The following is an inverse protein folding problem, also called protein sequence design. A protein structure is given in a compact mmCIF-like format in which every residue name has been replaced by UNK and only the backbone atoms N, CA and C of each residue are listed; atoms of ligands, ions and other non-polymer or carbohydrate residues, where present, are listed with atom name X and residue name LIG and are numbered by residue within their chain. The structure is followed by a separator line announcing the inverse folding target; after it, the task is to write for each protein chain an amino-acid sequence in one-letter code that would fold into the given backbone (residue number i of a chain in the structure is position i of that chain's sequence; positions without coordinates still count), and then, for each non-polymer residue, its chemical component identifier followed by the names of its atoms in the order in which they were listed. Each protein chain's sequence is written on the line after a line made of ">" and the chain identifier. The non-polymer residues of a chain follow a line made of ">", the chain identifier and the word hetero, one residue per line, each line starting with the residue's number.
data_IF_403364732205
#
_entry.id   IF_403364732205
#
_cell.length_a   1.000
_cell.length_b   1.000
_cell.length_c   1.000
_cell.angle_alpha   90.00
_cell.angle_beta   90.00
_cell.angle_gamma   90.00
#
_symmetry.space_group_name_H-M   'P 1'
#
loop_
_entity.id
_entity.type
_entity.pdbx_description
1 polymer ?
#
# COMPACT_ATOMS: atom_id res chain seq x y z
N UNK A 1 -27.20 -18.25 -2.79
CA UNK A 1 -25.50 -18.10 -2.30
C UNK A 1 -25.18 -16.62 -3.03
N UNK A 2 -25.53 -16.25 -4.57
CA UNK A 2 -24.88 -15.06 -5.43
C UNK A 2 -25.32 -13.81 -4.63
N UNK A 3 -26.24 -13.76 -3.68
CA UNK A 3 -27.02 -12.93 -3.19
C UNK A 3 -25.81 -12.41 -1.90
N UNK A 4 -25.32 -13.33 -1.46
CA UNK A 4 -24.81 -13.55 -0.28
C UNK A 4 -23.42 -12.78 -0.45
N UNK A 5 -22.83 -13.83 -1.85
CA UNK A 5 -21.55 -13.50 -2.47
C UNK A 5 -21.55 -11.65 -2.81
N UNK A 6 -22.68 -10.85 -3.09
CA UNK A 6 -22.39 -9.65 -3.20
C UNK A 6 -22.52 -8.98 -2.28
N UNK A 7 -23.03 -9.44 -1.04
CA UNK A 7 -22.80 -8.56 0.10
C UNK A 7 -21.59 -8.71 0.66
N UNK A 8 -21.19 -9.96 0.61
CA UNK A 8 -19.48 -10.56 0.64
C UNK A 8 -18.67 -9.24 -0.04
N UNK A 9 -18.93 -9.09 -0.87
CA UNK A 9 -18.11 -8.23 -2.14
C UNK A 9 -18.00 -6.81 -1.47
N UNK A 10 -18.89 -6.20 -1.48
CA UNK A 10 -19.54 -4.65 -0.79
C UNK A 10 -18.87 -4.76 0.61
N UNK A 11 -18.69 -5.64 1.33
CA UNK A 11 -18.30 -5.68 2.85
C UNK A 11 -16.64 -5.72 2.57
N UNK A 12 -16.16 -6.15 1.71
CA UNK A 12 -14.93 -6.44 1.59
C UNK A 12 -14.22 -5.11 0.78
N UNK A 13 -15.18 -4.19 0.05
CA UNK A 13 -14.38 -2.98 -0.53
C UNK A 13 -14.57 -2.11 0.48
N UNK A 14 -15.37 -2.34 1.09
CA UNK A 14 -15.31 -0.96 2.42
C UNK A 14 -14.04 -1.11 3.36
N UNK A 15 -13.89 -2.48 3.30
CA UNK A 15 -12.78 -2.97 4.76
C UNK A 15 -11.22 -2.71 4.04
N UNK A 16 -11.43 -3.11 2.70
CA UNK A 16 -10.34 -2.71 2.33
C UNK A 16 -10.00 -0.83 1.96
N UNK A 17 -10.71 -0.34 1.65
CA UNK A 17 -10.95 0.92 1.94
C UNK A 17 -10.14 1.51 3.27
N UNK A 18 -10.96 0.71 4.86
CA UNK A 18 -10.61 1.86 5.59
C UNK A 18 -9.64 1.01 6.36
N UNK A 19 -9.01 -0.54 5.70
CA UNK A 19 -7.32 -0.46 5.92
C UNK A 19 -6.28 0.45 5.15
N UNK A 20 -6.71 0.40 4.16
CA UNK A 20 -6.17 1.55 3.23
C UNK A 20 -5.75 2.83 3.83
N UNK A 21 -6.80 3.41 4.66
CA UNK A 21 -6.78 4.79 5.27
C UNK A 21 -5.75 4.64 6.59
N UNK A 22 -6.11 3.00 7.26
CA UNK A 22 -5.10 3.00 8.64
C UNK A 22 -3.92 2.77 8.01
N UNK A 23 -3.61 2.07 6.85
CA UNK A 23 -1.92 1.81 6.23
C UNK A 23 -1.21 3.31 6.32
N UNK A 24 -1.73 3.77 5.41
CA UNK A 24 -1.94 5.43 5.28
C UNK A 24 -1.24 6.36 6.56
N UNK A 25 -2.41 6.10 7.29
CA UNK A 25 -1.95 6.44 8.88
C UNK A 25 -0.72 6.18 9.70
N UNK A 26 -0.38 5.31 10.02
CA UNK A 26 0.61 4.35 10.54
C UNK A 26 1.85 5.04 10.09
N UNK A 27 2.01 4.59 8.34
CA UNK A 27 3.19 4.98 7.93
C UNK A 27 3.63 6.03 7.24
N UNK A 28 2.59 7.53 7.63
CA UNK A 28 2.53 9.07 7.74
C UNK A 28 3.18 9.05 8.73
N UNK A 29 3.69 8.46 10.13
CA UNK A 29 4.25 8.87 10.95
C UNK A 29 5.71 8.35 10.88
N UNK A 30 6.13 8.14 9.74
CA UNK A 30 7.37 7.58 9.67
C UNK A 30 7.89 8.11 8.30
N UNK A 31 6.96 8.58 6.99
CA UNK A 31 6.97 9.32 5.99
C UNK A 31 5.93 9.90 5.57
N UNK A 32 5.86 11.04 6.35
CA UNK A 32 4.81 11.80 5.91
C UNK A 32 4.25 12.50 4.82
N UNK A 33 5.57 12.61 3.91
CA UNK A 33 5.54 13.55 2.25
C UNK A 33 4.99 12.55 1.41
N UNK A 34 5.37 11.20 1.88
CA UNK A 34 4.77 10.23 0.70
C UNK A 34 3.03 10.40 0.81
N UNK A 35 2.20 10.72 1.93
CA UNK A 35 0.73 11.00 2.03
C UNK A 35 0.79 12.22 0.58
N UNK A 36 1.68 12.96 0.21
CA UNK A 36 0.77 14.39 -0.43
C UNK A 36 1.21 13.65 -1.68
N UNK A 37 2.34 13.17 -1.91
CA UNK A 37 2.69 12.62 -3.42
C UNK A 37 2.39 11.96 -3.68
N UNK A 38 1.76 10.68 -2.70
CA UNK A 38 0.38 9.17 -3.47
C UNK A 38 -0.98 9.54 -2.93
N UNK A 39 -2.01 9.92 -3.48
CA UNK A 39 -3.33 10.29 -3.30
C UNK A 39 -3.94 8.89 -3.44
N UNK A 40 -3.58 7.71 -3.92
CA UNK A 40 -4.25 6.38 -4.15
C UNK A 40 -3.92 5.69 -3.36
N UNK A 41 -4.73 5.25 -2.73
CA UNK A 41 -4.54 4.64 -1.43
C UNK A 41 -3.93 2.84 -2.01
N UNK A 42 -4.39 2.75 -2.97
CA UNK A 42 -3.77 1.44 -3.15
C UNK A 42 -2.69 0.91 -3.61
N UNK A 43 -1.56 2.17 -4.89
CA UNK A 43 -0.38 2.53 -5.11
C UNK A 43 0.12 2.66 -3.26
N UNK A 44 -0.54 3.73 -2.63
CA UNK A 44 0.37 4.23 -1.21
C UNK A 44 0.63 2.19 -0.21
N UNK A 45 0.04 1.78 0.02
CA UNK A 45 -0.17 0.59 0.07
C UNK A 45 0.75 -0.35 -0.21
N UNK A 46 0.98 -0.52 -1.44
CA UNK A 46 2.39 -1.19 -2.31
C UNK A 46 3.43 -0.69 -1.91
N UNK A 47 3.51 1.02 -2.50
CA UNK A 47 4.99 1.43 -1.72
C UNK A 47 5.66 1.48 -0.22
N UNK A 48 4.49 1.24 0.36
CA UNK A 48 5.35 1.10 1.75
C UNK A 48 4.85 -0.29 2.35
N UNK A 49 4.95 -1.36 1.51
CA UNK A 49 5.86 -2.61 1.28
C UNK A 49 6.64 -2.58 0.40
N UNK A 50 6.91 -1.98 -0.30
CA UNK A 50 8.27 -1.83 -1.20
C UNK A 50 9.34 -1.01 -0.48
N UNK A 51 8.91 0.04 0.28
CA UNK A 51 9.96 0.74 0.95
C UNK A 51 10.33 -0.04 1.88
N UNK A 52 9.65 -0.16 2.85
CA UNK A 52 9.32 -0.71 4.73
C UNK A 52 10.53 -0.17 5.56
N UNK A 53 11.56 0.92 5.66
CA UNK A 53 11.91 1.03 6.17
C UNK A 53 13.43 2.64 4.88
N UNK A 54 13.01 3.77 5.51
CA UNK A 54 13.52 4.82 4.50
C UNK A 54 14.93 4.31 4.45
N UNK A 55 15.89 3.69 5.38
CA UNK A 55 17.24 3.70 5.25
C UNK A 55 18.02 3.34 4.18
N UNK A 56 16.90 2.33 3.78
CA UNK A 56 17.32 0.96 2.93
C UNK A 56 17.30 1.71 1.02
N UNK A 57 16.08 2.55 1.44
CA UNK A 57 16.33 3.20 -0.28
C UNK A 57 17.62 3.75 -0.58
N UNK A 58 18.46 4.47 0.58
CA UNK A 58 19.64 4.37 0.00
C UNK A 58 20.55 3.76 -0.63
N UNK A 59 20.64 2.35 -0.32
CA UNK A 59 21.38 1.18 -0.77
C UNK A 59 20.99 0.52 -1.89
N UNK A 60 19.85 0.31 -2.62
CA UNK A 60 19.51 -0.73 -3.48
C UNK A 60 18.42 0.31 -4.61
N UNK A 61 19.90 0.30 -5.85
CA UNK A 61 18.94 0.57 -7.22
C UNK A 61 17.71 0.20 -7.33
N UNK A 62 17.03 -1.52 -6.72
CA UNK A 62 16.28 -2.08 -6.70
C UNK A 62 15.03 -1.19 -6.79
N UNK A 63 14.99 -0.55 -5.23
CA UNK A 63 13.78 -0.01 -5.01
C UNK A 63 13.36 1.17 -5.29
N UNK A 64 14.18 1.85 -6.20
CA UNK A 64 13.60 2.57 -7.32
C UNK A 64 12.99 2.30 -8.38
N UNK A 65 13.49 1.09 -9.08
CA UNK A 65 12.78 0.17 -9.88
C UNK A 65 11.31 -0.21 -9.82
N UNK A 66 10.88 -0.83 -8.91
CA UNK A 66 10.07 -1.21 -7.81
C UNK A 66 8.70 -0.24 -7.33
N UNK A 67 9.51 1.00 -7.39
CA UNK A 67 8.49 2.63 -6.85
C UNK A 67 7.92 3.00 -7.99
N UNK A 68 9.23 2.72 -9.13
CA UNK A 68 8.67 3.07 -10.71
C UNK A 68 7.76 2.39 -11.52
N UNK A 69 7.61 0.81 -10.85
CA UNK A 69 6.24 0.05 -11.50
C UNK A 69 5.14 0.55 -10.95
N UNK A 70 5.06 0.96 -9.39
CA UNK A 70 3.98 0.84 -9.17
C UNK A 70 3.41 2.30 -9.39
N UNK A 71 4.23 3.68 -9.31
CA UNK A 71 4.05 4.87 -9.97
C UNK A 71 3.71 4.85 -10.80
N UNK A 72 4.50 4.31 -12.41
CA UNK A 72 4.57 4.26 -13.05
C UNK A 72 4.51 6.01 -13.74
N UNK A 73 5.52 6.94 -13.44
CA UNK A 73 5.73 8.07 -13.22
C UNK A 73 6.98 8.35 -12.66
N UNK A 74 8.20 8.52 -13.66
CA UNK A 74 9.80 8.77 -13.03
C UNK A 74 9.65 10.30 -12.62
N UNK A 75 8.43 11.11 -13.02
CA UNK A 75 9.19 12.30 -12.04
C UNK A 75 8.92 12.61 -10.54
N UNK A 76 7.17 11.81 -10.36
CA UNK A 76 7.00 11.53 -8.83
C UNK A 76 7.99 10.26 -8.33
N UNK A 77 8.71 9.65 -8.90
CA UNK A 77 9.49 8.61 -8.57
C UNK A 77 10.58 9.20 -7.86
N UNK A 78 11.47 10.40 -8.76
CA UNK A 78 12.47 11.20 -8.05
C UNK A 78 11.87 11.76 -6.83
N UNK A 79 10.66 12.39 -6.90
CA UNK A 79 9.85 12.86 -5.86
C UNK A 79 10.04 12.01 -4.67
N UNK A 80 9.74 11.04 -4.94
CA UNK A 80 9.42 10.20 -3.97
C UNK A 80 11.09 9.80 -2.96
N UNK A 81 11.92 9.42 -3.75
CA UNK A 81 13.15 9.14 -3.40
C UNK A 81 13.94 10.32 -2.94
N UNK A 82 13.89 11.90 -3.33
CA UNK A 82 14.30 12.86 -2.75
C UNK A 82 13.36 13.37 -1.11
N UNK A 83 12.23 13.44 -1.49
CA UNK A 83 11.29 13.33 -0.38
C UNK A 83 11.68 11.84 0.63
N UNK A 84 12.19 10.73 0.42
CA UNK A 84 12.80 10.08 2.23
C UNK A 84 14.10 10.57 2.30
N UNK A 85 14.51 10.80 1.56
CA UNK A 85 15.88 11.61 2.24
C UNK A 85 16.09 12.50 2.78
N UNK A 86 15.16 13.35 2.24
CA UNK A 86 14.77 15.47 3.48
C UNK A 86 13.91 14.46 4.69
N UNK A 87 13.11 13.34 4.80
CA UNK A 87 12.07 13.37 5.60
C UNK A 87 12.00 13.07 7.16
N UNK A 88 11.46 14.55 7.51
CA UNK A 88 10.92 14.50 8.64
C UNK A 88 10.46 13.70 9.78
N UNK A 89 10.05 12.61 9.20
CA UNK A 89 9.13 11.33 10.08
C UNK A 89 9.96 10.75 10.55
N UNK A 90 9.17 10.37 12.17
CA UNK A 90 9.95 9.76 12.89
C UNK A 90 10.87 8.43 12.20
N UNK A 91 11.55 7.73 13.40
CA UNK A 91 12.02 6.44 13.45
C UNK A 91 11.45 5.72 14.06
N UNK A 92 10.50 4.65 13.25
CA UNK A 92 9.70 3.57 13.91
C UNK A 92 10.56 2.20 13.65
N UNK A 93 10.63 1.82 15.13
CA UNK A 93 11.34 0.01 15.49
C UNK A 93 10.81 -0.52 14.45
N UNK A 94 11.78 -1.68 14.03
CA UNK A 94 11.99 -2.75 13.21
C UNK A 94 10.28 -3.89 13.54
N UNK A 95 9.89 -3.91 14.54
CA UNK A 95 8.77 -4.93 15.44
C UNK A 95 7.66 -3.84 14.30
N UNK A 96 7.41 -2.91 14.66
CA UNK A 96 6.46 -1.79 14.17
C UNK A 96 6.30 -1.76 12.53
N UNK A 97 7.36 -1.46 11.82
CA UNK A 97 7.48 -1.73 10.54
C UNK A 97 7.16 -3.21 10.01
N UNK A 98 7.57 -4.43 10.93
CA UNK A 98 6.90 -5.69 10.27
C UNK A 98 5.48 -6.01 10.72
N UNK A 99 5.23 -5.44 11.89
CA UNK A 99 3.49 -5.42 11.71
C UNK A 99 2.77 -4.17 10.53
N UNK A 100 3.54 -3.29 10.10
CA UNK A 100 2.85 -2.66 9.10
C UNK A 100 3.12 -3.71 7.70
N UNK A 101 4.16 -3.85 7.25
CA UNK A 101 4.26 -4.98 6.32
C UNK A 101 3.31 -6.20 6.40
N UNK A 102 2.87 -6.73 7.53
CA UNK A 102 2.23 -8.32 7.57
C UNK A 102 0.77 -7.61 7.23
N UNK A 103 0.37 -6.02 8.32
CA UNK A 103 -0.97 -5.59 7.57
C UNK A 103 -1.08 -5.70 6.29
N UNK A 104 0.10 -4.78 5.91
CA UNK A 104 -0.59 -4.25 4.51
C UNK A 104 -0.24 -5.66 3.43
N UNK A 105 0.49 -7.12 3.48
CA UNK A 105 0.53 -8.13 2.77
C UNK A 105 -1.03 -8.75 3.04
N UNK A 106 -1.97 -8.67 4.14
CA UNK A 106 -3.19 -9.07 4.62
C UNK A 106 -3.95 -8.40 3.63
N UNK A 107 -3.94 -6.70 3.40
CA UNK A 107 -4.82 -5.72 2.46
C UNK A 107 -4.52 -6.17 1.26
N UNK A 108 -3.56 -6.81 1.08
CA UNK A 108 -2.75 -7.52 -0.48
C UNK A 108 -3.86 -8.70 -0.63
N UNK A 109 -3.68 -9.72 0.00
CA UNK A 109 -4.48 -10.64 -0.02
C UNK A 109 -5.94 -10.83 -0.38
N UNK A 110 -6.22 -9.81 0.68
CA UNK A 110 -7.55 -9.26 0.41
C UNK A 110 -7.87 -9.04 -0.68
N UNK A 111 -7.03 -8.02 -1.33
CA UNK A 111 -7.51 -7.71 -2.75
C UNK A 111 -7.82 -8.50 -3.64
N UNK A 112 -6.58 -9.44 -3.35
CA UNK A 112 -6.46 -10.49 -4.32
C UNK A 112 -8.15 -11.38 -4.24
N UNK A 113 -8.38 -11.95 -3.09
CA UNK A 113 -10.19 -12.75 -2.63
C UNK A 113 -11.27 -11.96 -3.20
N UNK A 114 -10.99 -10.74 -2.90
CA UNK A 114 -12.12 -9.98 -4.02
C UNK A 114 -12.31 -10.16 -5.37
N UNK A 115 -11.04 -9.46 -5.73
CA UNK A 115 -11.11 -10.06 -7.65
C UNK A 115 -11.90 -11.77 -7.61
N UNK A 116 -11.28 -12.60 -7.25
CA UNK A 116 -11.57 -13.77 -7.52
C UNK A 116 -13.35 -14.15 -7.26
N UNK A 117 -13.77 -13.53 -5.85
CA UNK A 117 -14.78 -13.39 -5.64
C UNK A 117 -15.62 -12.86 -6.46
N UNK A 118 -15.07 -11.66 -7.23
CA UNK A 118 -15.84 -10.64 -8.14
C UNK A 118 -16.29 -11.64 -9.61
N UNK A 119 -14.86 -12.21 -9.78
CA UNK A 119 -14.70 -13.85 -11.22
C UNK A 119 -15.90 -14.25 -10.95
N UNK A 120 -15.73 -15.18 -9.83
CA UNK A 120 -16.79 -16.12 -9.52
C UNK A 120 -18.87 -15.92 -9.90
N UNK A 121 -18.74 -14.19 -8.75
CA UNK A 121 -20.31 -14.39 -8.74
C UNK A 121 -20.18 -13.91 -10.60
N UNK A 122 -19.53 -13.30 -11.27
CA UNK A 122 -19.72 -12.84 -12.61
C UNK A 122 -19.92 -14.33 -13.75
N UNK A 123 -19.19 -15.27 -13.31
CA UNK A 123 -19.46 -16.66 -14.03
C UNK A 123 -20.93 -17.18 -13.66
N UNK A 124 -21.63 -16.94 -12.77
CA UNK A 124 -22.53 -17.70 -12.30
C UNK A 124 -23.84 -16.86 -12.25
N UNK A 125 -23.72 -15.35 -12.48
CA UNK A 125 -24.61 -13.94 -12.85
C UNK A 125 -24.88 -14.43 -14.62
#
# INVERSE_FOLDING_TARGET
>A
MVIQSIALLDQLDKDINLFGMRIREWYSYHFPELFKLVPDQYKYARLAVAILDRNKISENENIANEINEIVEDEEKTKEILEAARTSMGMDISEMDLANIERFASRVASLTEYRQNLHEYIKDRM
#
